data_IF_911969474904
#
_entry.id   IF_911969474904
#
_cell.length_a   1.000
_cell.length_b   1.000
_cell.length_c   1.000
_cell.angle_alpha   90.00
_cell.angle_beta   90.00
_cell.angle_gamma   90.00
#
_symmetry.space_group_name_H-M   'P 1'
#
loop_
_entity.id
_entity.type
_entity.pdbx_description
1 polymer ?
#
# COMPACT_ATOMS: atom_id res chain seq x y z
N UNK A 1 -33.25 -6.14 -18.86
CA UNK A 1 -31.83 -5.58 -19.83
C UNK A 1 -31.55 -4.46 -18.53
N UNK A 2 -30.07 -4.89 -18.55
CA UNK A 2 -29.22 -3.71 -18.49
C UNK A 2 -29.41 -2.69 -19.10
N UNK A 3 -28.90 -1.42 -18.45
CA UNK A 3 -29.43 -0.50 -19.77
C UNK A 3 -28.43 0.32 -19.95
N UNK A 4 -27.01 0.07 -20.05
CA UNK A 4 -25.89 0.47 -20.52
C UNK A 4 -25.16 -0.83 -20.95
N UNK A 5 -24.47 -1.75 -21.32
CA UNK A 5 -23.89 -2.79 -21.56
C UNK A 5 -21.98 -2.05 -22.02
N UNK A 6 -22.18 -0.87 -22.41
CA UNK A 6 -20.93 -0.62 -22.99
C UNK A 6 -20.25 0.25 -22.04
N UNK A 7 -20.79 0.12 -20.63
CA UNK A 7 -19.88 0.29 -19.20
C UNK A 7 -18.51 -0.79 -18.63
N UNK A 8 -18.94 -2.22 -19.23
CA UNK A 8 -17.92 -2.88 -18.59
C UNK A 8 -16.33 -3.35 -19.23
N UNK A 9 -17.02 -2.76 -20.19
CA UNK A 9 -14.95 -2.92 -20.60
C UNK A 9 -14.15 -1.35 -20.21
N UNK A 10 -14.65 -0.01 -20.18
CA UNK A 10 -13.69 0.82 -19.07
C UNK A 10 -13.94 1.02 -18.14
N UNK A 11 -15.10 0.28 -16.86
CA UNK A 11 -14.56 0.47 -15.39
C UNK A 11 -13.90 -0.84 -15.51
N UNK A 12 -13.38 -1.34 -16.08
CA UNK A 12 -12.02 -3.04 -15.72
C UNK A 12 -10.83 -1.56 -14.91
N UNK A 13 -10.30 -0.27 -15.85
CA UNK A 13 -9.75 -0.06 -15.27
C UNK A 13 -9.41 0.28 -13.86
N UNK A 14 -10.73 0.63 -13.41
CA UNK A 14 -10.89 1.08 -11.75
C UNK A 14 -10.48 -0.51 -10.81
N UNK A 15 -11.03 -1.39 -11.39
CA UNK A 15 -10.17 -2.60 -10.77
C UNK A 15 -8.94 -2.98 -10.60
N UNK A 16 -8.07 -2.64 -11.97
CA UNK A 16 -6.88 -3.10 -12.12
C UNK A 16 -6.02 -1.88 -11.17
N UNK A 17 -6.80 -0.17 -11.06
CA UNK A 17 -6.22 0.61 -9.81
C UNK A 17 -5.94 -0.09 -8.15
N UNK A 18 -7.02 -0.94 -8.46
CA UNK A 18 -7.37 -1.32 -7.02
C UNK A 18 -6.31 -2.79 -6.71
N UNK A 19 -6.03 -3.67 -7.73
CA UNK A 19 -4.95 -4.73 -7.56
C UNK A 19 -4.12 -3.93 -7.30
N UNK A 20 -3.51 -2.78 -7.80
CA UNK A 20 -2.03 -2.46 -7.73
C UNK A 20 -1.93 -2.00 -6.42
N UNK A 21 -2.67 -1.52 -5.72
CA UNK A 21 -2.74 -1.25 -4.63
C UNK A 21 -2.50 -2.78 -3.48
N UNK A 22 -3.42 -3.52 -3.88
CA UNK A 22 -2.63 -5.08 -3.37
C UNK A 22 -1.53 -5.33 -3.31
N UNK A 23 -0.79 -5.15 -4.70
CA UNK A 23 0.68 -5.58 -5.09
C UNK A 23 1.86 -4.79 -4.50
N UNK A 24 1.76 -3.42 -4.10
CA UNK A 24 2.45 -2.56 -2.86
C UNK A 24 2.30 -3.10 -1.86
N UNK A 25 0.91 -3.62 -0.85
CA UNK A 25 1.33 -4.54 0.39
C UNK A 25 2.27 -5.40 0.37
N UNK A 26 2.21 -6.40 -0.89
CA UNK A 26 2.85 -7.62 -1.16
C UNK A 26 4.45 -7.27 -1.28
N UNK A 27 4.76 -6.12 -2.21
CA UNK A 27 6.38 -5.41 -2.26
C UNK A 27 6.72 -5.10 -0.69
N UNK A 28 6.10 -4.60 -0.46
CA UNK A 28 6.51 -4.44 1.26
C UNK A 28 6.71 -5.33 2.21
N UNK A 29 5.84 -6.19 2.29
CA UNK A 29 5.90 -7.84 3.16
C UNK A 29 7.34 -8.02 2.38
N UNK A 30 7.67 -8.19 1.58
CA UNK A 30 8.47 -9.33 1.19
C UNK A 30 10.74 -8.24 1.14
N UNK A 31 10.05 -6.86 1.16
CA UNK A 31 11.24 -5.98 1.93
C UNK A 31 11.20 -6.21 3.55
N UNK A 32 10.31 -5.60 4.21
CA UNK A 32 10.52 -6.26 5.63
C UNK A 32 10.85 -7.85 5.91
N UNK A 33 10.52 -8.89 5.42
CA UNK A 33 10.98 -9.78 5.76
C UNK A 33 12.36 -9.90 5.27
N UNK A 34 12.89 -9.22 4.19
CA UNK A 34 14.38 -9.65 3.87
C UNK A 34 15.65 -8.52 4.96
N UNK A 35 14.12 -7.52 5.86
CA UNK A 35 15.40 -7.29 7.02
C UNK A 35 15.46 -8.02 8.24
N UNK A 36 14.54 -8.66 8.54
CA UNK A 36 14.74 -10.24 9.67
C UNK A 36 16.29 -11.12 9.75
N UNK A 37 17.19 -10.99 10.45
CA UNK A 37 17.87 -12.12 10.28
C UNK A 37 17.91 -12.69 11.83
N UNK A 38 19.53 -13.98 11.52
CA UNK A 38 18.72 -14.40 12.91
C UNK A 38 20.04 -13.88 13.93
N UNK A 39 18.95 -13.59 15.07
CA UNK A 39 20.16 -13.04 16.55
C UNK A 39 21.24 -14.14 17.13
N UNK A 40 22.23 -13.78 17.07
CA UNK A 40 23.28 -13.92 17.64
C UNK A 40 23.04 -13.99 18.98
N UNK A 41 22.70 -15.48 19.79
CA UNK A 41 22.38 -15.29 21.23
C UNK A 41 23.36 -14.88 22.42
N UNK A 42 24.59 -15.15 22.13
CA UNK A 42 25.70 -14.61 22.76
C UNK A 42 25.59 -12.84 22.71
N UNK A 43 25.69 -12.28 21.83
CA UNK A 43 26.02 -10.90 21.45
C UNK A 43 24.40 -10.15 22.24
N UNK A 44 23.38 -10.77 22.32
CA UNK A 44 21.84 -10.36 22.68
C UNK A 44 22.07 -10.19 24.28
N UNK A 45 22.73 -11.08 25.31
CA UNK A 45 23.03 -11.47 26.18
C UNK A 45 23.98 -10.43 26.86
N UNK A 46 25.22 -10.32 26.15
CA UNK A 46 26.75 -9.86 26.83
C UNK A 46 26.19 -8.68 26.24
N UNK A 47 26.13 -7.94 25.03
CA UNK A 47 25.62 -6.36 24.96
C UNK A 47 24.28 -5.68 24.70
N UNK A 48 23.98 -4.66 25.90
CA UNK A 48 22.97 -4.20 26.31
C UNK A 48 22.84 -2.87 24.73
N UNK A 49 23.79 -2.48 24.17
CA UNK A 49 23.48 -1.81 22.57
C UNK A 49 23.01 -2.48 21.80
N UNK A 50 23.31 -3.33 20.90
CA UNK A 50 23.08 -4.47 20.35
C UNK A 50 21.30 -4.80 20.55
N UNK A 51 21.26 -5.16 21.86
CA UNK A 51 19.87 -5.85 22.67
C UNK A 51 18.58 -4.49 22.39
N UNK A 52 19.02 -3.54 22.86
CA UNK A 52 18.36 -1.76 22.50
C UNK A 52 18.00 -2.05 21.08
N UNK A 53 19.25 -1.88 20.26
CA UNK A 53 18.93 -2.21 18.66
C UNK A 53 18.16 -2.86 18.39
N UNK A 54 18.15 -4.29 18.73
CA UNK A 54 17.25 -5.41 18.23
C UNK A 54 15.99 -5.21 18.52
N UNK A 55 15.49 -4.88 19.47
CA UNK A 55 13.83 -4.61 20.35
C UNK A 55 13.51 -3.22 19.15
N UNK A 56 14.40 -1.91 19.06
CA UNK A 56 13.86 -0.68 18.15
C UNK A 56 13.61 -1.08 17.01
N UNK A 57 14.50 -1.81 16.13
CA UNK A 57 14.35 -2.46 14.87
C UNK A 57 13.22 -3.50 14.96
N UNK A 58 12.66 -3.63 15.88
CA UNK A 58 11.24 -4.32 15.74
C UNK A 58 10.55 -3.62 15.68
N UNK A 59 10.20 -2.86 16.56
CA UNK A 59 9.15 -1.48 16.89
C UNK A 59 9.25 -1.15 15.62
N UNK A 60 9.97 -1.03 15.08
CA UNK A 60 10.06 0.15 13.60
C UNK A 60 9.66 -0.59 12.51
N UNK A 61 10.02 -2.11 12.32
CA UNK A 61 9.23 -2.42 11.56
C UNK A 61 7.83 -3.21 11.42
N UNK A 62 7.44 -3.15 12.58
CA UNK A 62 6.19 -3.35 12.63
C UNK A 62 5.40 -2.09 12.76
N UNK A 63 5.81 -1.05 13.21
CA UNK A 63 4.95 0.53 12.52
C UNK A 63 5.27 0.52 11.35
N UNK A 64 6.37 0.15 10.64
CA UNK A 64 6.25 0.89 8.83
C UNK A 64 5.38 -0.46 8.14
N UNK A 65 5.26 -1.55 8.87
CA UNK A 65 4.22 -2.52 8.48
C UNK A 65 2.90 -2.17 8.40
N UNK A 66 2.72 -1.91 9.59
CA UNK A 66 0.82 -1.06 10.09
C UNK A 66 0.99 -0.18 9.25
N UNK A 67 1.81 1.34 9.15
CA UNK A 67 1.58 2.29 7.99
C UNK A 67 1.35 2.15 6.66
N UNK A 68 2.10 0.93 5.88
CA UNK A 68 1.87 0.82 4.73
C UNK A 68 0.15 0.25 4.13
N UNK A 69 0.15 -0.84 5.67
CA UNK A 69 -1.12 -1.42 5.67
C UNK A 69 -2.53 -0.83 5.90
N UNK A 70 -2.63 0.14 6.14
CA UNK A 70 -3.16 0.98 6.67
C UNK A 70 -3.54 2.00 5.89
N UNK A 71 -2.82 2.62 5.32
CA UNK A 71 -2.56 3.67 3.96
C UNK A 71 -2.99 2.99 2.46
N UNK A 72 -2.19 1.76 2.24
CA UNK A 72 -3.00 0.65 1.19
C UNK A 72 -4.57 0.03 1.37
N UNK A 73 -4.88 -0.19 2.53
CA UNK A 73 -6.11 -0.02 2.54
C UNK A 73 -7.51 1.00 2.50
N UNK A 74 -6.79 2.80 2.84
CA UNK A 74 -7.69 3.40 2.82
C UNK A 74 -7.60 4.11 1.59
N UNK A 75 -6.71 4.00 0.59
CA UNK A 75 -6.22 4.08 -0.99
C UNK A 75 -7.09 3.28 -1.43
N UNK A 76 -7.37 2.34 -1.21
CA UNK A 76 -7.95 1.15 -2.07
C UNK A 76 -9.90 1.07 -2.04
N UNK A 77 -10.03 1.74 -0.67
CA UNK A 77 -11.13 2.29 -0.39
C UNK A 77 -11.55 3.59 -1.13
N UNK A 78 -10.73 4.51 -1.29
CA UNK A 78 -11.19 5.69 -1.61
C UNK A 78 -11.01 5.28 -3.62
N UNK A 79 -9.76 4.56 -3.91
CA UNK A 79 -10.32 4.34 -5.26
C UNK A 79 -11.71 3.07 -5.30
N UNK A 80 -12.02 2.70 -4.47
CA UNK A 80 -13.43 1.95 -4.58
C UNK A 80 -14.41 2.79 -4.97
N UNK A 81 -14.41 3.63 -3.99
CA UNK A 81 -15.74 4.49 -4.23
C UNK A 81 -15.74 5.70 -5.30
N UNK A 82 -14.49 6.18 -5.86
CA UNK A 82 -13.98 6.71 -6.88
C UNK A 82 -14.63 6.15 -8.27
N UNK A 83 -13.97 4.83 -7.97
CA UNK A 83 -14.21 4.26 -9.32
C UNK A 83 -15.90 3.43 -9.39
N UNK A 84 -16.72 3.16 -8.45
CA UNK A 84 -18.52 3.45 -8.82
C UNK A 84 -18.70 4.33 -8.71
N UNK A 85 -17.87 5.51 -8.25
CA UNK A 85 -18.84 6.52 -9.06
C UNK A 85 -18.57 7.23 -10.68
N UNK A 86 -17.48 6.97 -11.19
CA UNK A 86 -17.24 6.81 -12.67
C UNK A 86 -17.75 5.71 -13.27
N UNK A 87 -18.36 5.05 -13.01
CA UNK A 87 -18.69 3.67 -13.31
C UNK A 87 -20.81 4.33 -13.70
N UNK A 88 -20.76 4.90 -12.84
CA UNK A 88 -22.56 5.48 -12.60
C UNK A 88 -22.61 6.44 -13.55
N UNK A 89 -21.36 7.39 -13.52
CA UNK A 89 -21.24 8.75 -14.38
C UNK A 89 -21.21 8.54 -16.24
N UNK A 90 -20.22 7.22 -16.06
CA UNK A 90 -20.36 6.88 -17.48
C UNK A 90 -21.50 6.01 -18.14
N UNK A 91 -21.84 5.52 -17.51
CA UNK A 91 -23.68 5.00 -17.94
C UNK A 91 -24.86 5.85 -18.15
N UNK A 92 -24.46 7.77 -17.22
CA UNK A 92 -25.24 8.36 -17.86
C UNK A 92 -24.89 8.95 -19.18
N UNK A 93 -23.46 9.78 -18.94
CA UNK A 93 -22.45 10.51 -19.81
C UNK A 93 -21.18 10.04 -20.16
N UNK A 94 -20.97 9.45 -21.30
CA UNK A 94 -19.28 8.99 -21.29
C UNK A 94 -18.45 9.93 -21.79
N UNK A 95 -18.40 11.59 -21.67
CA UNK A 95 -17.85 12.23 -21.66
C UNK A 95 -17.27 12.77 -20.40
N UNK A 96 -17.79 12.63 -19.31
CA UNK A 96 -17.59 12.32 -17.73
C UNK A 96 -16.96 11.54 -17.35
N UNK A 97 -16.22 10.16 -18.05
CA UNK A 97 -15.48 9.38 -17.45
C UNK A 97 -13.85 9.48 -17.33
N UNK A 98 -13.21 10.47 -18.41
CA UNK A 98 -11.85 10.93 -18.61
C UNK A 98 -11.86 11.50 -17.44
N UNK A 99 -12.80 12.84 -17.34
CA UNK A 99 -12.73 14.07 -15.69
C UNK A 99 -12.78 13.19 -14.66
N UNK A 100 -13.59 12.26 -14.24
CA UNK A 100 -13.31 11.26 -13.28
C UNK A 100 -12.29 10.43 -12.87
N UNK A 101 -11.84 10.00 -14.22
CA UNK A 101 -10.48 9.23 -14.33
C UNK A 101 -9.10 10.20 -13.06
N UNK A 102 -8.79 11.52 -13.97
CA UNK A 102 -8.18 11.96 -13.22
C UNK A 102 -7.94 11.96 -11.59
N UNK A 103 -9.50 12.11 -10.82
CA UNK A 103 -9.72 11.78 -9.68
C UNK A 103 -9.15 10.54 -9.14
N UNK A 104 -9.21 9.57 -9.91
CA UNK A 104 -9.10 8.23 -9.77
C UNK A 104 -7.59 8.22 -9.42
N UNK A 105 -6.58 8.92 -10.61
CA UNK A 105 -4.97 9.04 -10.19
C UNK A 105 -4.75 9.30 -9.40
N UNK A 106 -5.32 10.79 -8.68
CA UNK A 106 -4.57 11.17 -7.41
C UNK A 106 -4.90 10.52 -6.11
N UNK A 107 -6.18 9.72 -6.78
CA UNK A 107 -6.24 9.03 -5.30
C UNK A 107 -5.55 7.56 -4.86
N UNK A 108 -4.79 6.93 -6.22
CA UNK A 108 -4.16 5.74 -5.93
C UNK A 108 -3.00 6.39 -5.91
N UNK A 109 -2.75 7.67 -5.83
CA UNK A 109 -1.07 8.09 -5.77
C UNK A 109 -0.64 8.16 -4.22
N UNK A 110 -2.14 8.12 -3.16
CA UNK A 110 -1.79 7.90 -1.79
C UNK A 110 -1.37 6.48 -1.49
N UNK A 111 -1.31 5.31 -2.02
CA UNK A 111 -0.87 4.09 -1.48
C UNK A 111 0.69 4.33 -1.92
N UNK A 112 0.88 5.18 -3.19
CA UNK A 112 2.41 5.21 -2.98
C UNK A 112 3.29 5.68 -1.88
N UNK A 113 2.80 6.81 -1.52
CA UNK A 113 3.44 7.33 -0.54
C UNK A 113 3.40 6.70 0.71
N UNK A 114 2.11 6.03 1.50
CA UNK A 114 2.52 5.04 2.23
C UNK A 114 3.37 4.04 2.26
N UNK A 115 3.77 3.62 1.00
CA UNK A 115 5.29 2.97 0.77
C UNK A 115 6.04 3.70 1.19
N UNK A 116 6.26 4.77 0.50
CA UNK A 116 7.43 5.28 0.51
C UNK A 116 8.22 6.19 2.08
N UNK A 117 7.13 6.11 3.13
CA UNK A 117 7.12 6.92 3.87
C UNK A 117 7.66 5.55 4.85
N UNK A 118 7.27 4.00 4.66
CA UNK A 118 7.48 3.03 5.40
C UNK A 118 8.90 3.02 4.87
N UNK A 119 9.40 2.70 3.85
CA UNK A 119 10.95 2.28 3.77
C UNK A 119 11.70 3.47 4.19
N UNK A 120 11.32 4.51 4.56
CA UNK A 120 11.94 5.77 5.05
C UNK A 120 12.25 5.33 6.25
N UNK A 121 10.88 5.15 7.19
CA UNK A 121 10.81 4.94 8.18
C UNK A 121 11.86 3.52 8.85
N UNK A 122 11.86 2.33 7.83
CA UNK A 122 12.38 0.87 8.22
C UNK A 122 13.76 1.24 7.77
N UNK A 123 14.24 1.85 6.83
CA UNK A 123 15.96 1.92 6.45
C UNK A 123 16.59 1.72 7.57
N UNK A 124 16.45 2.38 8.74
CA UNK A 124 17.90 2.59 9.60
C UNK A 124 17.62 1.17 10.40
N UNK A 125 16.39 0.15 10.17
CA UNK A 125 16.27 -0.84 11.06
C UNK A 125 16.47 -2.11 10.41
N UNK A 126 17.21 -2.71 11.43
CA UNK A 126 17.69 -4.45 10.72
C UNK A 126 17.99 -5.11 12.53
N UNK A 127 17.23 -6.19 12.23
CA UNK A 127 16.97 -7.07 13.00
C UNK A 127 18.31 -8.11 12.95
N UNK A 128 19.30 -8.80 13.91
CA UNK A 128 20.50 -9.49 13.37
C UNK A 128 21.23 -9.16 12.80
N UNK A 129 21.66 -7.29 12.30
CA UNK A 129 22.81 -6.57 11.70
C UNK A 129 23.38 -6.22 12.85
#
# INVERSE_FOLDING_TARGET
GIKAPRIQTKNFISIIFSEAVAIYGIIISIILMGKIHAIDPNKFITDHAYRHRCIASGYIIFCGGLTTGLTNLFTGIAVGIVGSSAALADAQNPALFVKILIILIFASALGIFGIIISIVQTNPAMIGG
#
